data_IF_940600970612
#
_entry.id   IF_940600970612
#
_cell.length_a   1.000
_cell.length_b   1.000
_cell.length_c   1.000
_cell.angle_alpha   90.00
_cell.angle_beta   90.00
_cell.angle_gamma   90.00
#
_symmetry.space_group_name_H-M   'P 1'
#
loop_
_entity.id
_entity.type
_entity.pdbx_description
1 polymer ?
#
# COMPACT_ATOMS: atom_id res chain seq x y z
N UNK A 1 -17.50 7.88 2.32
CA UNK A 1 -15.82 7.82 2.71
C UNK A 1 -14.87 9.04 2.44
N UNK A 2 -14.54 10.39 2.95
CA UNK A 2 -13.52 10.90 2.03
C UNK A 2 -12.29 10.07 2.87
N UNK A 3 -11.29 10.76 1.00
CA UNK A 3 -10.26 10.10 1.51
C UNK A 3 -9.13 10.79 2.34
N UNK A 4 -8.23 9.51 2.69
CA UNK A 4 -8.01 10.04 3.81
C UNK A 4 -5.91 10.19 3.90
N UNK A 5 -5.55 10.23 4.94
CA UNK A 5 -4.27 9.75 4.78
C UNK A 5 -3.42 8.06 4.70
N UNK A 6 -4.77 7.98 5.25
CA UNK A 6 -4.40 5.91 5.54
C UNK A 6 -4.81 5.02 4.11
N UNK A 7 -5.57 5.52 3.59
CA UNK A 7 -5.99 5.49 2.36
C UNK A 7 -6.42 6.10 0.83
N UNK A 8 -5.97 5.24 -0.05
CA UNK A 8 -5.93 6.11 -1.71
C UNK A 8 -7.33 5.42 -2.42
N UNK A 9 -7.97 6.16 -3.39
CA UNK A 9 -9.12 5.52 -3.89
C UNK A 9 -8.18 5.32 -5.23
N UNK A 10 -8.73 4.61 -5.94
CA UNK A 10 -8.22 3.83 -7.06
C UNK A 10 -9.77 4.36 -8.11
N UNK A 11 -9.53 5.02 -8.53
CA UNK A 11 -10.90 5.29 -9.52
C UNK A 11 -10.51 5.69 -10.83
N UNK A 12 -11.42 5.50 -12.04
CA UNK A 12 -11.36 5.84 -13.56
C UNK A 12 -12.45 6.40 -13.57
N UNK A 13 -12.67 7.41 -14.49
CA UNK A 13 -14.05 8.26 -14.66
C UNK A 13 -15.15 8.53 -13.79
N UNK A 14 -14.64 8.41 -12.55
CA UNK A 14 -15.32 8.64 -11.49
C UNK A 14 -16.20 7.42 -10.70
N UNK A 15 -15.71 6.56 -11.33
CA UNK A 15 -16.06 4.98 -10.94
C UNK A 15 -14.75 4.76 -9.95
N UNK A 16 -15.57 3.95 -8.67
CA UNK A 16 -14.52 3.42 -7.35
C UNK A 16 -14.08 1.76 -8.55
N UNK A 17 -12.78 1.73 -8.43
CA UNK A 17 -11.97 0.29 -8.66
C UNK A 17 -11.79 -0.28 -7.31
N UNK A 18 -11.06 -0.11 -6.63
CA UNK A 18 -10.70 -0.10 -5.62
C UNK A 18 -10.00 1.08 -4.61
N UNK A 19 -9.62 0.41 -2.78
CA UNK A 19 -8.87 1.17 -2.12
C UNK A 19 -8.00 0.93 -1.93
N UNK A 20 -6.53 1.22 -2.33
CA UNK A 20 -4.65 0.96 -1.70
C UNK A 20 -4.95 1.52 -0.14
N UNK A 21 -4.75 0.67 0.44
CA UNK A 21 -4.51 0.71 2.15
C UNK A 21 -3.30 0.52 2.76
N UNK A 22 -2.73 2.26 2.64
CA UNK A 22 -1.63 2.67 3.14
C UNK A 22 -1.30 2.11 4.83
N UNK A 23 -2.20 2.36 5.44
CA UNK A 23 -2.10 2.23 7.01
C UNK A 23 -1.75 0.34 6.63
N UNK A 24 -2.43 -0.30 5.81
CA UNK A 24 -1.74 -1.72 6.05
C UNK A 24 -0.34 -1.91 5.22
N UNK A 25 0.20 -1.16 5.02
CA UNK A 25 1.72 -1.34 3.99
C UNK A 25 2.79 -2.07 4.74
N UNK A 26 3.66 -3.21 4.28
CA UNK A 26 4.63 -3.77 5.36
C UNK A 26 6.13 -4.44 4.38
N UNK A 27 6.85 -4.14 5.46
CA UNK A 27 7.89 -4.62 4.30
C UNK A 27 8.23 -5.85 4.19
N UNK A 28 8.44 -6.16 3.19
CA UNK A 28 8.74 -7.26 2.32
C UNK A 28 10.03 -7.54 2.14
N UNK A 29 11.14 -8.63 2.46
CA UNK A 29 12.44 -8.92 1.80
C UNK A 29 12.38 -9.26 0.19
N UNK A 30 13.51 -9.31 -0.20
CA UNK A 30 13.56 -9.50 -1.67
C UNK A 30 13.73 -10.76 -1.43
N UNK A 31 13.13 -11.16 -2.85
CA UNK A 31 12.79 -12.70 -3.47
C UNK A 31 11.40 -13.38 -1.87
N UNK A 32 10.81 -12.65 -1.47
CA UNK A 32 9.41 -12.88 -1.18
C UNK A 32 8.13 -12.17 -1.41
N UNK A 33 8.06 -11.57 -2.58
CA UNK A 33 7.83 -10.94 -3.71
C UNK A 33 8.04 -11.32 -5.29
N UNK A 34 7.05 -11.52 -6.29
CA UNK A 34 6.96 -11.99 -7.79
C UNK A 34 5.61 -10.69 -8.23
N UNK A 35 6.31 -10.80 -9.41
CA UNK A 35 5.56 -10.17 -10.12
C UNK A 35 4.54 -10.73 -10.83
N UNK A 36 3.30 -10.33 -11.09
CA UNK A 36 2.10 -10.58 -11.67
C UNK A 36 2.07 -10.06 -12.90
N UNK A 37 2.10 -10.72 -14.30
CA UNK A 37 2.32 -10.21 -15.48
C UNK A 37 0.52 -10.49 -15.78
N UNK A 38 0.09 -9.22 -15.69
CA UNK A 38 -1.72 -8.55 -15.85
C UNK A 38 -1.98 -9.41 -17.19
N UNK A 39 -0.68 -9.68 -18.50
CA UNK A 39 -1.38 -10.21 -20.08
C UNK A 39 -1.43 -11.44 -19.63
N UNK A 40 -0.95 -12.17 -18.85
CA UNK A 40 -1.30 -14.18 -18.67
C UNK A 40 -2.00 -14.38 -17.76
N UNK A 41 -3.39 -13.34 -17.29
CA UNK A 41 -4.48 -13.57 -16.90
C UNK A 41 -5.56 -14.03 -17.75
N UNK A 42 -5.97 -15.07 -17.47
CA UNK A 42 -6.97 -15.56 -18.42
C UNK A 42 -8.16 -15.00 -18.16
N UNK A 43 -8.88 -14.72 -16.75
CA UNK A 43 -10.28 -14.01 -16.51
C UNK A 43 -9.88 -12.24 -17.31
N UNK A 44 -10.70 -12.47 -18.55
CA UNK A 44 -10.96 -11.25 -19.29
C UNK A 44 -11.29 -9.55 -18.14
N UNK A 45 -12.09 -9.98 -17.41
CA UNK A 45 -12.62 -8.91 -16.32
C UNK A 45 -11.52 -8.83 -15.58
N UNK A 46 -10.78 -9.73 -14.55
CA UNK A 46 -10.30 -9.18 -13.67
C UNK A 46 -9.09 -8.60 -14.44
N UNK A 47 -8.02 -9.02 -15.90
CA UNK A 47 -7.58 -8.21 -16.39
C UNK A 47 -7.50 -7.13 -17.03
N UNK A 48 -8.51 -6.78 -17.23
CA UNK A 48 -9.12 -5.37 -17.45
C UNK A 48 -8.84 -4.59 -16.26
N UNK A 49 -9.86 -5.40 -14.94
CA UNK A 49 -9.73 -4.17 -13.98
C UNK A 49 -8.11 -4.00 -13.13
N UNK A 50 -7.59 -5.18 -12.93
CA UNK A 50 -6.14 -5.10 -13.28
C UNK A 50 -5.37 -3.89 -13.94
N UNK A 51 -5.66 -3.55 -14.89
CA UNK A 51 -5.12 -2.49 -16.13
C UNK A 51 -5.65 -0.84 -15.86
N UNK A 52 -6.91 -1.19 -15.90
CA UNK A 52 -7.50 0.17 -15.34
C UNK A 52 -7.21 0.74 -13.52
N UNK A 53 -7.00 -0.07 -12.66
CA UNK A 53 -6.21 0.21 -11.37
C UNK A 53 -4.72 0.29 -11.72
N UNK A 54 -3.85 0.08 -12.54
CA UNK A 54 -2.69 0.29 -12.98
C UNK A 54 -2.23 1.76 -12.88
N UNK A 55 -3.35 1.99 -14.19
CA UNK A 55 -2.79 2.98 -14.89
C UNK A 55 -3.34 4.39 -13.56
N UNK A 56 -4.54 4.12 -13.10
CA UNK A 56 -5.22 5.14 -12.14
C UNK A 56 -3.89 5.52 -10.79
N UNK A 57 -3.34 4.08 -10.56
CA UNK A 57 -2.26 3.70 -9.84
C UNK A 57 -0.83 5.11 -10.26
N UNK A 58 -0.76 4.85 -11.34
CA UNK A 58 0.72 5.82 -11.62
C UNK A 58 0.48 7.04 -11.51
N UNK A 59 -1.43 7.45 -12.15
CA UNK A 59 -1.27 8.94 -12.01
C UNK A 59 -1.53 9.63 -10.81
N UNK A 60 -1.63 8.86 -9.29
CA UNK A 60 -1.81 9.08 -7.98
C UNK A 60 -0.30 8.58 -7.30
N UNK A 61 0.33 8.21 -7.84
CA UNK A 61 1.79 7.37 -7.63
C UNK A 61 2.79 8.66 -6.52
N UNK A 62 2.57 10.32 -6.96
CA UNK A 62 2.97 11.34 -6.17
C UNK A 62 2.72 11.01 -4.43
N UNK A 63 0.89 10.97 -4.79
CA UNK A 63 0.42 10.66 -3.61
C UNK A 63 0.36 9.86 -2.93
N UNK A 64 0.34 8.72 -3.30
CA UNK A 64 0.96 7.54 -2.44
C UNK A 64 1.89 6.76 -1.65
N UNK A 65 2.99 7.56 -2.41
CA UNK A 65 4.30 7.78 -1.89
C UNK A 65 4.69 8.98 -0.39
N UNK A 66 3.89 9.99 -0.89
CA UNK A 66 3.80 11.15 -0.23
C UNK A 66 3.01 10.34 1.15
N UNK A 67 1.88 10.23 1.07
CA UNK A 67 0.68 9.26 2.08
C UNK A 67 1.51 8.07 2.86
N UNK A 68 2.30 7.29 2.55
CA UNK A 68 2.96 6.13 2.47
C UNK A 68 4.59 6.89 3.21
N UNK A 69 4.88 7.78 3.37
CA UNK A 69 6.23 8.51 4.06
C UNK A 69 5.99 9.11 4.67
N UNK A 70 4.56 9.85 5.17
CA UNK A 70 3.98 10.60 6.68
C UNK A 70 3.42 9.59 7.32
N UNK A 71 2.66 8.47 6.97
CA UNK A 71 2.21 7.24 7.79
C UNK A 71 3.18 6.53 8.40
N UNK A 72 4.33 6.24 7.80
CA UNK A 72 5.20 5.67 8.43
C UNK A 72 6.03 6.41 9.48
N UNK A 73 6.29 7.89 9.29
CA UNK A 73 6.94 8.47 10.08
C UNK A 73 6.07 8.82 11.02
N UNK A 74 4.59 9.33 11.25
CA UNK A 74 4.22 9.31 12.00
C UNK A 74 3.80 8.19 13.25
N UNK A 75 3.73 6.81 12.52
CA UNK A 75 3.49 5.75 13.51
C UNK A 75 4.68 5.66 14.21
N UNK A 76 5.97 5.60 13.10
CA UNK A 76 7.21 5.20 14.18
C UNK A 76 7.67 5.81 15.02
N UNK A 77 7.67 7.18 14.43
CA UNK A 77 8.59 8.59 15.53
C UNK A 77 8.05 9.14 16.62
N UNK A 78 6.42 9.11 16.11
CA UNK A 78 5.26 10.34 16.34
C UNK A 78 3.97 10.07 17.13
N UNK A 79 4.19 8.62 17.39
CA UNK A 79 2.90 7.87 17.39
C UNK A 79 1.88 8.63 18.85
N UNK A 80 2.44 8.85 20.00
CA UNK A 80 1.25 10.12 20.68
C UNK A 80 0.65 10.80 19.96
N UNK A 81 1.31 11.47 18.77
CA UNK A 81 0.90 12.69 18.18
C UNK A 81 -0.51 12.19 16.99
N UNK A 82 -0.30 10.76 17.21
CA UNK A 82 -1.43 10.31 15.53
C UNK A 82 -2.12 9.26 16.28
N UNK A 83 -2.04 8.97 17.56
CA UNK A 83 -3.22 8.24 18.44
C UNK A 83 -4.21 7.10 17.66
N UNK A 84 -5.19 8.14 17.12
CA UNK A 84 -5.98 8.00 16.35
C UNK A 84 -5.54 6.98 15.13
N UNK A 85 -4.73 7.86 14.49
CA UNK A 85 -4.24 6.72 13.22
C UNK A 85 -3.24 5.66 13.05
N UNK A 86 -2.54 5.86 14.80
CA UNK A 86 -1.75 4.46 14.90
C UNK A 86 -2.97 3.09 14.80
N UNK A 87 -3.96 3.02 15.45
CA UNK A 87 -4.83 2.63 16.05
C UNK A 87 -5.17 1.27 14.85
N UNK A 88 -5.27 2.34 13.53
CA UNK A 88 -5.67 1.31 12.53
C UNK A 88 -4.39 0.99 11.47
N UNK A 89 -3.21 1.16 11.86
CA UNK A 89 -2.31 0.86 11.04
C UNK A 89 -1.19 -0.17 11.54
N UNK A 90 -1.19 -0.76 11.21
CA UNK A 90 0.27 -2.36 11.07
C UNK A 90 1.38 -1.46 11.93
N UNK A 91 1.54 -2.02 13.11
CA UNK A 91 3.42 -2.29 14.03
C UNK A 91 4.05 -2.12 13.00
N UNK A 92 4.75 -1.17 11.81
CA UNK A 92 5.69 -1.03 11.11
C UNK A 92 7.70 -1.49 12.26
N UNK A 93 7.47 -0.87 13.38
CA UNK A 93 8.86 -0.77 13.71
C UNK A 93 8.94 -2.42 14.29
N UNK A 94 7.48 -3.32 14.58
CA UNK A 94 7.97 -4.62 14.53
C UNK A 94 7.89 -5.44 13.46
N UNK A 95 6.97 -5.11 12.09
CA UNK A 95 6.90 -5.78 11.08
C UNK A 95 8.82 -6.08 10.65
N UNK A 96 9.33 -4.41 10.64
CA UNK A 96 10.48 -4.08 9.48
C UNK A 96 11.61 -4.76 10.83
N UNK A 97 11.55 -5.22 12.17
CA UNK A 97 12.42 -5.85 12.98
C UNK A 97 12.05 -7.33 12.31
N UNK A 98 10.94 -7.76 11.96
CA UNK A 98 10.70 -9.32 11.78
C UNK A 98 11.51 -9.53 9.96
N UNK A 99 11.18 -8.57 9.21
CA UNK A 99 11.77 -8.52 8.12
C UNK A 99 13.33 -8.07 7.51
N UNK A 100 13.79 -7.85 8.45
CA UNK A 100 15.13 -8.10 8.89
C UNK A 100 16.11 -8.73 9.35
N UNK A 101 14.82 -9.80 10.14
CA UNK A 101 15.61 -11.24 10.76
C UNK A 101 15.76 -12.05 9.31
N UNK A 102 14.55 -12.16 9.24
CA UNK A 102 14.52 -13.06 7.73
C UNK A 102 15.16 -12.51 6.86
N UNK A 103 15.24 -11.46 6.51
CA UNK A 103 16.96 -11.19 5.67
C UNK A 103 17.90 -11.49 5.69
N UNK A 104 18.04 -11.88 7.15
CA UNK A 104 19.60 -12.23 7.65
C UNK A 104 19.92 -14.13 7.47
N UNK A 105 18.82 -14.80 7.49
CA UNK A 105 18.85 -15.98 7.01
C UNK A 105 18.87 -16.60 6.13
N UNK A 106 18.69 -15.72 4.57
CA UNK A 106 18.87 -16.17 3.39
C UNK A 106 19.97 -15.42 3.14
#
# INVERSE_FOLDING_TARGET
MYESLTFVKITNRSQLLSVLNINNMIPVPIGFYHKIDINKISDLKYRDLLNAEQIACRKKARRIIKNAKLIHKFICYEPERHKNINKFCCDFNKLEKYCRKISKEN
#
